data_IF_378671740042
#
_entry.id   IF_378671740042
#
_cell.length_a   1.000
_cell.length_b   1.000
_cell.length_c   1.000
_cell.angle_alpha   90.00
_cell.angle_beta   90.00
_cell.angle_gamma   90.00
#
_symmetry.space_group_name_H-M   'P 1'
#
loop_
_entity.id
_entity.type
_entity.pdbx_description
1 polymer ?
#
# COMPACT_ATOMS: atom_id res chain seq x y z
N UNK A 1 -21.69 15.22 -20.98
CA UNK A 1 -21.00 14.08 -22.62
C UNK A 1 -19.86 15.36 -22.94
N UNK A 2 -18.22 15.38 -22.38
CA UNK A 2 -17.52 15.83 -23.34
C UNK A 2 -17.10 15.32 -24.66
N UNK A 3 -16.75 15.56 -25.51
CA UNK A 3 -16.37 15.17 -26.74
C UNK A 3 -15.54 13.97 -26.56
N UNK A 4 -15.24 12.51 -26.12
CA UNK A 4 -14.36 11.41 -26.62
C UNK A 4 -12.92 12.12 -26.85
N UNK A 5 -13.13 12.74 -28.11
CA UNK A 5 -11.65 13.55 -28.91
C UNK A 5 -11.21 14.49 -28.49
N UNK A 6 -11.64 15.26 -27.48
CA UNK A 6 -10.71 15.86 -26.11
C UNK A 6 -10.12 15.26 -25.51
N UNK A 7 -10.61 14.41 -24.29
CA UNK A 7 -10.48 13.68 -24.00
C UNK A 7 -8.98 12.77 -24.59
N UNK A 8 -8.91 12.14 -25.42
CA UNK A 8 -8.39 11.29 -26.12
C UNK A 8 -6.97 12.39 -26.36
N UNK A 9 -7.04 13.38 -27.08
CA UNK A 9 -5.94 14.48 -27.15
C UNK A 9 -5.41 14.64 -25.70
N UNK A 10 -6.11 14.77 -24.58
CA UNK A 10 -5.48 15.40 -23.41
C UNK A 10 -4.59 14.12 -22.85
N UNK A 11 -4.94 13.47 -23.43
CA UNK A 11 -4.47 11.83 -22.81
C UNK A 11 -3.11 11.41 -23.65
N UNK A 12 -3.33 11.31 -24.49
CA UNK A 12 -1.77 11.20 -25.95
C UNK A 12 -0.81 12.43 -25.39
N UNK A 13 -1.37 14.02 -25.05
CA UNK A 13 -0.61 14.84 -24.37
C UNK A 13 0.08 14.36 -22.74
N UNK A 14 -0.82 13.91 -21.92
CA UNK A 14 -0.01 13.75 -20.86
C UNK A 14 0.93 12.08 -21.07
N UNK A 15 0.79 11.59 -22.11
CA UNK A 15 1.44 10.07 -22.22
C UNK A 15 2.73 10.53 -22.76
N UNK A 16 3.01 12.04 -23.59
CA UNK A 16 4.23 12.01 -24.54
C UNK A 16 4.96 13.26 -23.63
N UNK A 17 3.83 13.76 -22.62
CA UNK A 17 4.95 14.85 -21.50
C UNK A 17 5.42 13.55 -20.40
N UNK A 18 4.63 12.66 -20.39
CA UNK A 18 5.51 11.39 -18.98
C UNK A 18 6.30 10.96 -19.78
N UNK A 19 6.77 10.43 -21.29
CA UNK A 19 7.78 9.78 -21.92
C UNK A 19 8.75 10.52 -21.90
N UNK A 20 8.56 11.92 -22.29
CA UNK A 20 9.88 13.10 -22.49
C UNK A 20 10.27 13.64 -21.25
N UNK A 21 9.53 13.46 -19.86
CA UNK A 21 9.82 13.39 -18.92
C UNK A 21 11.01 12.37 -18.17
N UNK A 22 10.32 11.03 -18.85
CA UNK A 22 11.00 9.63 -18.50
C UNK A 22 12.43 9.77 -19.40
N UNK A 23 12.58 10.08 -20.46
CA UNK A 23 13.72 10.39 -21.31
C UNK A 23 14.56 11.26 -20.41
N UNK A 24 14.01 12.41 -19.92
CA UNK A 24 14.85 13.50 -19.43
C UNK A 24 15.70 13.05 -18.24
N UNK A 25 15.18 11.75 -17.41
CA UNK A 25 15.43 11.39 -16.00
C UNK A 25 16.44 10.23 -16.59
N UNK A 26 16.50 9.26 -18.09
CA UNK A 26 17.57 8.54 -18.45
C UNK A 26 18.83 9.34 -18.56
N UNK A 27 18.62 10.96 -19.06
CA UNK A 27 19.86 11.82 -18.87
C UNK A 27 20.58 11.72 -17.83
N UNK A 28 19.69 12.04 -16.72
CA UNK A 28 20.48 12.54 -15.20
C UNK A 28 20.87 11.10 -14.56
N UNK A 29 19.71 9.97 -14.60
CA UNK A 29 20.16 8.93 -13.95
C UNK A 29 19.31 7.74 -14.32
N UNK A 30 19.85 6.70 -14.39
CA UNK A 30 19.19 5.33 -14.69
C UNK A 30 18.23 4.94 -13.69
N UNK A 31 18.26 4.92 -12.77
CA UNK A 31 17.50 4.70 -10.97
C UNK A 31 16.08 5.27 -10.69
N UNK A 32 16.24 7.06 -11.28
CA UNK A 32 15.34 7.97 -10.99
C UNK A 32 14.49 7.34 -12.34
N UNK A 33 14.92 7.30 -13.71
CA UNK A 33 13.89 6.51 -15.03
C UNK A 33 12.91 5.55 -14.69
N UNK A 34 14.04 4.56 -13.84
CA UNK A 34 12.86 3.03 -13.47
C UNK A 34 12.15 3.07 -12.37
N UNK A 35 12.34 4.11 -11.30
CA UNK A 35 11.49 4.57 -10.30
C UNK A 35 10.13 5.30 -11.15
N UNK A 36 10.40 5.83 -11.95
CA UNK A 36 9.38 7.01 -12.48
C UNK A 36 8.38 5.90 -13.60
N UNK A 37 8.76 4.63 -13.84
CA UNK A 37 7.76 3.99 -15.03
C UNK A 37 7.61 2.91 -14.22
N UNK A 38 7.73 2.12 -13.19
CA UNK A 38 7.47 1.31 -12.08
C UNK A 38 6.54 2.54 -11.26
N UNK A 39 6.41 3.73 -11.27
CA UNK A 39 5.04 4.43 -10.30
C UNK A 39 4.07 4.79 -11.59
N UNK A 40 4.43 5.33 -12.60
CA UNK A 40 3.30 5.18 -13.40
C UNK A 40 2.35 3.48 -14.06
N UNK A 41 3.20 2.64 -13.84
CA UNK A 41 2.50 1.20 -14.05
C UNK A 41 1.69 0.50 -12.70
N UNK A 42 2.53 1.16 -11.56
CA UNK A 42 1.40 1.23 -10.21
C UNK A 42 0.14 2.29 -10.14
N UNK A 43 0.49 3.22 -10.86
CA UNK A 43 -0.93 4.12 -11.04
C UNK A 43 -1.85 3.33 -11.39
N UNK A 44 -1.68 3.17 -13.17
CA UNK A 44 -2.43 2.33 -13.65
C UNK A 44 -2.83 1.00 -13.39
N UNK A 45 -2.53 0.24 -12.95
CA UNK A 45 -2.88 -1.17 -11.97
C UNK A 45 -4.06 -0.86 -11.48
N UNK A 46 -3.50 0.35 -10.07
CA UNK A 46 -4.28 0.76 -8.99
C UNK A 46 -6.01 1.68 -9.62
N UNK A 47 -5.44 2.10 -10.56
CA UNK A 47 -6.99 2.96 -10.97
C UNK A 47 -7.72 1.78 -11.89
N UNK A 48 -7.20 0.68 -12.32
CA UNK A 48 -8.21 -0.44 -13.01
C UNK A 48 -8.59 -1.33 -11.83
N UNK A 49 -7.73 -1.47 -11.00
CA UNK A 49 -8.38 -2.39 -10.03
C UNK A 49 -9.62 -1.65 -8.98
N UNK A 50 -9.53 -0.65 -9.43
CA UNK A 50 -10.36 -0.12 -8.29
C UNK A 50 -9.95 -0.28 -6.12
N UNK A 51 -8.87 -0.14 -6.40
CA UNK A 51 -8.16 -0.78 -5.15
C UNK A 51 -8.50 0.10 -3.71
N UNK A 52 -9.48 -0.21 -2.88
CA UNK A 52 -9.34 0.81 -1.50
C UNK A 52 -9.16 -0.43 -0.68
N UNK A 53 -8.42 -0.57 0.02
CA UNK A 53 -8.51 -0.99 1.53
C UNK A 53 -9.70 -0.74 2.49
N UNK A 54 -10.05 0.16 2.73
CA UNK A 54 -11.53 0.86 3.33
C UNK A 54 -13.05 -0.06 2.87
N UNK A 55 -12.72 0.49 0.98
CA UNK A 55 -13.90 -0.51 1.01
C UNK A 55 -13.48 -2.15 0.79
N UNK A 56 -12.83 -2.49 0.62
CA UNK A 56 -12.39 -4.18 0.77
C UNK A 56 -13.09 -4.61 2.67
N UNK A 57 -12.58 -3.80 3.56
CA UNK A 57 -13.77 -4.49 4.79
C UNK A 57 -14.94 -4.35 4.72
N UNK A 58 -15.18 -2.78 4.32
CA UNK A 58 -16.29 -2.44 4.37
C UNK A 58 -17.88 -3.02 4.00
N UNK A 59 -17.09 -3.74 2.42
CA UNK A 59 -17.66 -4.36 1.75
C UNK A 59 -17.81 -6.10 1.82
N UNK A 60 -17.19 -6.00 2.86
CA UNK A 60 -17.11 -7.53 3.48
C UNK A 60 -17.70 -7.59 4.48
N UNK A 61 -17.90 -6.56 5.50
CA UNK A 61 -19.07 -6.58 6.65
C UNK A 61 -20.83 -6.18 6.29
N UNK A 62 -20.91 -5.54 4.79
CA UNK A 62 -22.17 -4.92 4.21
C UNK A 62 -22.68 -5.93 3.76
N UNK A 63 -22.00 -5.88 2.43
CA UNK A 63 -22.42 -7.24 1.27
C UNK A 63 -21.60 -8.47 1.11
N UNK A 64 -21.05 -8.89 2.08
CA UNK A 64 -20.49 -10.30 2.12
C UNK A 64 -19.54 -10.57 1.02
N UNK A 65 -18.94 -9.41 0.09
CA UNK A 65 -17.88 -9.70 -0.59
C UNK A 65 -16.61 -9.49 -0.32
N UNK A 66 -15.93 -11.05 -0.81
CA UNK A 66 -14.85 -10.84 -0.11
C UNK A 66 -13.64 -10.85 -1.44
N UNK A 67 -14.34 -10.35 -2.75
CA UNK A 67 -13.56 -10.34 -3.55
C UNK A 67 -12.00 -9.47 -3.57
N UNK A 68 -12.33 -7.94 -2.64
CA UNK A 68 -11.30 -7.58 -2.80
C UNK A 68 -10.26 -7.30 -2.12
N UNK A 69 -10.91 -7.96 -0.77
CA UNK A 69 -10.16 -8.84 0.66
C UNK A 69 -9.24 -10.05 0.04
N UNK A 70 -9.93 -10.41 -0.92
CA UNK A 70 -8.96 -11.69 -0.86
C UNK A 70 -8.03 -11.05 -1.78
N UNK A 71 -8.19 -10.11 -2.92
CA UNK A 71 -7.26 -9.68 -3.69
C UNK A 71 -5.47 -8.76 -2.84
N UNK A 72 -6.24 -8.26 -1.79
CA UNK A 72 -5.09 -7.47 -0.98
C UNK A 72 -4.11 -8.91 0.10
N UNK A 73 -4.92 -9.61 0.51
CA UNK A 73 -4.37 -11.18 0.84
C UNK A 73 -3.21 -11.21 -0.48
N UNK A 74 -3.88 -11.63 -1.73
CA UNK A 74 -2.77 -12.30 -2.59
C UNK A 74 -2.15 -10.98 -2.51
N UNK A 75 -1.81 -10.01 -3.11
CA UNK A 75 -0.95 -8.69 -2.92
C UNK A 75 -0.03 -9.19 -1.96
N UNK A 76 -0.20 -9.23 -0.63
CA UNK A 76 0.34 -9.09 0.45
C UNK A 76 1.13 -10.56 0.11
N UNK A 77 0.63 -11.47 -0.38
CA UNK A 77 1.77 -12.64 -0.43
C UNK A 77 2.86 -12.32 -1.10
N UNK A 78 2.03 -11.80 -2.22
CA UNK A 78 3.59 -12.16 -3.62
C UNK A 78 4.37 -10.65 -3.23
N UNK A 79 4.27 -9.50 -2.35
CA UNK A 79 5.17 -8.76 -1.59
C UNK A 79 5.95 -8.99 -0.76
N UNK A 80 5.04 -10.06 0.04
CA UNK A 80 6.03 -11.22 1.03
C UNK A 80 7.59 -11.59 0.29
N UNK A 81 6.84 -12.84 -0.65
CA UNK A 81 7.67 -13.40 -1.53
C UNK A 81 8.76 -12.43 -2.42
N UNK A 82 8.55 -11.49 -2.79
CA UNK A 82 9.34 -10.72 -3.28
C UNK A 82 10.26 -10.07 -2.75
N UNK A 83 9.75 -9.64 -1.34
CA UNK A 83 10.77 -8.83 -0.76
C UNK A 83 11.71 -9.97 -0.29
N UNK A 84 11.02 -11.18 0.01
CA UNK A 84 11.61 -11.98 0.58
C UNK A 84 13.04 -13.00 -0.14
N UNK A 85 13.09 -12.81 -1.84
CA UNK A 85 13.65 -13.18 -2.72
C UNK A 85 14.91 -11.78 -2.60
N UNK A 86 14.39 -10.83 -2.78
CA UNK A 86 15.19 -9.34 -2.85
C UNK A 86 16.17 -9.28 -1.42
N UNK A 87 15.95 -9.69 -0.14
CA UNK A 87 16.76 -9.37 0.72
C UNK A 87 17.83 -10.91 0.50
N UNK A 88 17.43 -12.09 0.00
CA UNK A 88 18.14 -13.27 -0.11
C UNK A 88 19.34 -13.03 -1.15
N UNK A 89 18.83 -12.55 -2.50
CA UNK A 89 19.80 -11.58 -3.18
C UNK A 89 20.93 -10.36 -3.20
N UNK A 90 20.31 -9.71 -1.94
CA UNK A 90 21.20 -8.37 -1.84
C UNK A 90 22.58 -8.45 -1.26
N UNK A 91 22.07 -9.61 0.34
CA UNK A 91 22.62 -9.97 1.29
C UNK A 91 23.63 -11.08 1.12
N UNK A 92 23.32 -12.19 0.48
CA UNK A 92 23.67 -13.33 0.68
C UNK A 92 23.69 -14.28 1.63
N UNK A 93 23.08 -13.74 2.65
CA UNK A 93 23.23 -14.17 4.18
C UNK A 93 21.98 -13.71 4.67
N UNK A 94 21.48 -14.44 6.20
CA UNK A 94 20.33 -14.07 6.65
C UNK A 94 20.07 -13.39 7.31
N UNK A 95 21.56 -12.78 8.23
CA UNK A 95 21.51 -12.11 9.30
C UNK A 95 21.08 -10.62 8.86
N UNK A 96 21.45 -9.82 8.25
CA UNK A 96 21.02 -8.56 7.70
C UNK A 96 19.99 -8.34 7.44
N UNK A 97 19.17 -7.35 8.02
CA UNK A 97 17.52 -7.19 7.66
C UNK A 97 17.39 -5.67 7.22
N UNK A 98 17.02 -5.92 5.60
CA UNK A 98 16.73 -4.87 4.72
C UNK A 98 15.36 -4.21 5.46
N UNK A 99 15.60 -3.43 6.32
CA UNK A 99 14.24 -2.75 7.15
C UNK A 99 14.42 -2.09 8.34
N UNK A 100 13.77 -1.24 8.39
CA UNK A 100 13.44 -0.29 9.76
C UNK A 100 12.91 -1.14 10.40
N UNK A 101 13.21 -2.15 11.18
CA UNK A 101 12.09 -2.91 12.09
C UNK A 101 11.78 -1.96 13.12
N UNK A 102 11.07 -1.18 12.83
CA UNK A 102 10.01 0.00 14.20
C UNK A 102 9.74 -0.94 15.37
N UNK A 103 9.60 -0.67 16.57
CA UNK A 103 9.22 -1.16 17.61
C UNK A 103 7.41 -1.22 17.28
N UNK A 104 6.63 -1.96 18.38
CA UNK A 104 5.85 -2.04 17.98
C UNK A 104 4.86 -1.73 19.60
N UNK A 105 4.24 -0.62 19.98
CA UNK A 105 4.05 -0.62 21.18
C UNK A 105 2.06 0.33 21.18
N UNK A 106 2.06 0.41 22.03
CA UNK A 106 0.66 1.45 22.37
C UNK A 106 0.61 2.55 21.46
N UNK A 107 1.12 3.25 20.82
CA UNK A 107 1.53 4.41 19.82
C UNK A 107 0.93 3.45 18.43
N UNK A 108 1.46 2.00 18.20
CA UNK A 108 0.77 1.76 17.10
C UNK A 108 -0.89 1.43 16.88
N UNK A 109 -1.56 1.43 18.03
CA UNK A 109 -2.67 0.62 18.09
C UNK A 109 -3.90 2.05 18.34
N UNK A 110 -3.32 2.96 18.82
CA UNK A 110 -3.79 4.17 19.08
C UNK A 110 -3.91 5.16 17.74
N UNK A 111 -2.48 4.59 16.60
CA UNK A 111 -2.59 5.54 15.57
C UNK A 111 -3.23 4.95 14.56
N UNK A 112 -3.28 3.70 14.77
CA UNK A 112 -4.75 3.02 14.11
C UNK A 112 -5.96 2.80 13.93
N UNK A 113 -5.95 3.65 15.58
CA UNK A 113 -7.39 4.03 15.62
C UNK A 113 -7.87 4.82 14.92
N UNK A 114 -6.97 6.13 15.39
CA UNK A 114 -7.24 7.58 14.78
C UNK A 114 -7.33 7.64 13.17
N UNK A 115 -6.34 6.50 12.57
CA UNK A 115 -6.21 6.21 10.90
C UNK A 115 -7.06 5.85 10.35
N UNK A 116 -8.17 4.73 10.95
CA UNK A 116 -9.31 4.14 10.75
C UNK A 116 -10.23 5.08 11.14
N UNK A 117 -11.00 6.05 12.28
CA UNK A 117 -11.58 7.30 12.07
C UNK A 117 -11.45 8.08 10.86
N UNK A 118 -10.32 9.01 10.78
CA UNK A 118 -10.17 9.53 9.42
C UNK A 118 -10.41 9.28 8.16
N UNK A 119 -9.97 7.79 7.98
CA UNK A 119 -10.28 7.40 6.73
C UNK A 119 -11.38 6.83 6.48
N UNK A 120 -12.80 6.76 7.43
CA UNK A 120 -13.93 7.02 7.28
C UNK A 120 -14.79 8.17 7.11
N UNK A 121 -13.75 9.41 7.74
CA UNK A 121 -14.39 10.68 7.47
C UNK A 121 -13.98 11.12 5.96
N UNK A 122 -13.04 10.52 5.67
CA UNK A 122 -12.67 10.81 4.23
C UNK A 122 -13.04 10.34 3.07
N UNK A 123 -13.57 9.02 3.23
CA UNK A 123 -14.33 8.41 2.74
C UNK A 123 -13.17 7.61 1.31
N UNK A 124 -12.64 7.14 1.44
CA UNK A 124 -11.08 6.83 1.09
C UNK A 124 -10.07 6.19 1.83
N UNK A 125 -9.03 5.82 1.27
CA UNK A 125 -8.01 5.39 1.57
C UNK A 125 -6.83 6.03 1.17
N UNK A 126 -5.54 6.19 1.75
CA UNK A 126 -4.37 6.99 0.85
C UNK A 126 -4.33 6.58 -0.40
N UNK A 127 -3.89 5.47 -1.15
CA UNK A 127 -4.10 4.96 -1.95
C UNK A 127 -5.26 5.06 -3.18
N UNK A 128 -5.99 4.74 -2.52
CA UNK A 128 -7.74 5.40 -3.53
C UNK A 128 -7.58 7.18 -3.73
N UNK A 129 -7.38 7.73 -2.71
CA UNK A 129 -7.59 8.89 -2.40
C UNK A 129 -6.46 9.65 -4.02
N UNK A 130 -4.73 9.04 -3.74
CA UNK A 130 -4.85 9.37 -4.99
C UNK A 130 -5.07 8.78 -6.19
N UNK A 131 -5.32 7.73 -6.16
CA UNK A 131 -6.16 7.51 -7.36
C UNK A 131 -7.13 8.34 -8.04
N UNK A 132 -7.81 8.71 -7.30
CA UNK A 132 -9.31 9.93 -7.59
C UNK A 132 -8.87 11.08 -7.85
N UNK A 133 -7.91 11.46 -6.64
CA UNK A 133 -7.15 12.84 -7.57
C UNK A 133 -6.40 12.62 -9.08
N UNK A 134 -5.38 11.57 -9.44
CA UNK A 134 -5.47 11.38 -10.58
C UNK A 134 -6.71 11.25 -11.76
N UNK A 135 -7.83 10.91 -11.22
CA UNK A 135 -8.82 10.82 -11.94
C UNK A 135 -9.73 12.25 -12.06
N UNK A 136 -9.19 13.13 -11.47
CA UNK A 136 -9.50 14.71 -11.44
C UNK A 136 -10.83 15.19 -10.10
N UNK A 137 -10.91 14.11 -9.35
CA UNK A 137 -11.95 14.41 -7.97
C UNK A 137 -11.28 15.86 -7.50
N UNK A 138 -11.54 16.99 -7.36
CA UNK A 138 -11.01 18.24 -6.46
C UNK A 138 -10.94 17.70 -5.06
N UNK A 139 -12.31 16.76 -4.54
CA UNK A 139 -12.41 16.89 -3.28
C UNK A 139 -11.11 15.47 -2.45
N UNK A 140 -11.04 14.81 -3.13
CA UNK A 140 -9.51 14.31 -3.11
C UNK A 140 -8.44 14.98 -2.92
N UNK A 141 -8.14 16.29 -3.78
CA UNK A 141 -6.98 17.14 -3.59
C UNK A 141 -7.16 17.73 -1.98
N UNK A 142 -7.78 18.11 -1.26
CA UNK A 142 -8.24 18.76 -0.21
C UNK A 142 -7.81 17.14 0.99
N UNK A 143 -8.23 16.27 1.08
CA UNK A 143 -7.66 14.85 1.35
C UNK A 143 -6.38 14.28 1.51
N UNK A 144 -5.85 15.10 0.25
CA UNK A 144 -4.45 14.65 0.30
C UNK A 144 -3.63 15.68 0.81
N UNK A 145 -3.91 16.64 0.83
CA UNK A 145 -3.19 17.95 1.48
C UNK A 145 -3.09 17.39 3.40
N UNK A 146 -4.23 17.42 3.37
CA UNK A 146 -5.13 16.99 4.99
C UNK A 146 -3.97 15.81 5.43
N UNK A 147 -3.94 14.60 4.40
CA UNK A 147 -2.67 14.03 4.76
C UNK A 147 -1.55 14.03 4.63
N UNK A 148 -0.86 14.67 4.30
CA UNK A 148 0.47 15.10 4.08
C UNK A 148 0.64 16.36 5.44
N UNK A 149 0.07 17.15 5.80
CA UNK A 149 -0.09 17.93 7.17
C UNK A 149 -0.09 16.59 8.37
N UNK A 150 -1.25 16.02 8.50
CA UNK A 150 -1.05 14.75 9.36
C UNK A 150 0.54 14.08 9.12
N UNK A 151 0.40 13.30 8.27
CA UNK A 151 1.82 12.39 8.59
C UNK A 151 2.82 13.90 9.13
N UNK A 152 3.25 14.87 8.54
CA UNK A 152 4.23 15.45 9.10
C UNK A 152 3.91 15.86 10.54
N UNK A 153 2.97 16.08 11.16
CA UNK A 153 2.71 16.40 12.44
C UNK A 153 3.54 14.57 12.84
N UNK A 154 2.77 13.74 12.75
CA UNK A 154 3.06 12.73 13.68
C UNK A 154 4.08 12.17 13.38
N UNK A 155 5.02 12.04 12.24
CA UNK A 155 6.47 11.74 12.35
C UNK A 155 6.91 13.43 13.28
N UNK A 156 6.97 14.42 13.20
CA UNK A 156 7.34 14.95 14.61
C UNK A 156 7.13 14.55 16.14
N UNK A 157 6.00 14.19 16.19
CA UNK A 157 5.77 13.46 17.17
C UNK A 157 6.10 12.29 17.64
N UNK A 158 6.57 11.55 16.66
CA UNK A 158 7.08 9.63 16.75
C UNK A 158 7.66 9.61 18.12
N UNK A 159 8.94 10.47 17.71
CA UNK A 159 10.48 10.40 18.96
C UNK A 159 9.30 9.74 20.52
N UNK A 160 8.96 11.25 20.63
CA UNK A 160 8.13 11.01 21.91
C UNK A 160 7.18 10.09 22.05
N UNK A 161 6.29 9.37 20.94
CA UNK A 161 5.48 7.88 20.87
C UNK A 161 6.70 7.39 21.50
N UNK A 162 7.61 6.79 20.58
CA UNK A 162 8.30 5.61 20.99
C UNK A 162 8.98 6.02 22.32
N UNK A 163 9.66 7.21 22.77
CA UNK A 163 10.48 6.64 24.39
C UNK A 163 9.32 6.66 25.10
N UNK A 164 8.56 6.90 25.06
CA UNK A 164 7.20 6.61 26.65
C UNK A 164 6.07 5.54 26.25
N UNK A 165 6.27 4.95 25.29
CA UNK A 165 5.32 3.64 24.77
C UNK A 165 5.76 2.44 24.31
N UNK A 166 7.03 2.43 24.36
CA UNK A 166 7.52 1.13 23.49
C UNK A 166 7.43 0.14 24.16
N UNK A 167 7.35 -1.08 23.52
CA UNK A 167 7.01 -2.26 23.90
C UNK A 167 8.53 -3.41 23.31
N UNK A 168 9.36 -3.70 23.79
CA UNK A 168 10.18 -4.76 23.22
C UNK A 168 9.49 -5.10 22.02
N UNK A 169 11.05 -4.94 20.59
CA UNK A 169 10.95 -5.41 19.54
C UNK A 169 10.92 -6.84 19.51
N UNK A 170 9.54 -7.76 19.62
CA UNK A 170 9.68 -8.75 18.72
C UNK A 170 10.49 -9.48 17.28
N UNK A 171 11.23 -9.18 17.50
CA UNK A 171 11.60 -9.67 15.99
C UNK A 171 11.26 -11.02 15.81
N UNK A 172 10.01 -11.54 15.26
CA UNK A 172 10.35 -13.39 14.90
C UNK A 172 11.16 -13.98 14.05
N UNK A 173 11.90 -13.09 12.97
CA UNK A 173 13.00 -13.78 11.94
C UNK A 173 14.13 -14.18 12.82
N UNK A 174 14.57 -13.58 13.44
CA UNK A 174 15.37 -13.15 14.52
C UNK A 174 15.35 -14.88 14.96
N UNK A 175 14.49 -15.34 15.54
CA UNK A 175 14.25 -16.92 16.16
C UNK A 175 14.04 -17.83 15.70
N UNK A 176 13.22 -17.83 14.68
CA UNK A 176 12.45 -18.89 13.75
C UNK A 176 13.43 -19.07 12.51
N UNK A 177 14.33 -18.04 12.11
CA UNK A 177 15.17 -18.11 10.50
C UNK A 177 14.30 -17.33 9.39
N UNK A 178 14.81 -16.61 9.05
CA UNK A 178 13.85 -15.89 7.70
C UNK A 178 13.08 -16.83 6.65
N UNK A 179 13.37 -18.17 6.03
CA UNK A 179 12.89 -19.17 5.57
C UNK A 179 11.66 -19.88 6.02
N UNK A 180 11.97 -19.32 7.68
CA UNK A 180 10.70 -20.32 8.45
C UNK A 180 9.40 -19.08 8.75
N UNK A 181 9.99 -18.06 8.86
CA UNK A 181 9.07 -16.71 9.23
C UNK A 181 8.27 -16.66 7.35
N UNK A 182 8.96 -16.32 6.40
CA UNK A 182 8.21 -16.52 5.34
C UNK A 182 7.13 -17.54 4.66
N UNK A 183 7.30 -19.02 5.42
CA UNK A 183 6.63 -19.97 5.03
C UNK A 183 5.44 -19.95 6.00
N UNK A 184 5.72 -19.38 7.12
CA UNK A 184 4.50 -19.20 8.61
C UNK A 184 3.77 -18.17 8.26
N UNK A 185 4.03 -16.70 7.58
CA UNK A 185 3.06 -15.70 6.53
C UNK A 185 2.59 -16.86 5.75
N UNK A 186 3.30 -17.06 4.49
CA UNK A 186 2.12 -17.71 3.58
C UNK A 186 1.22 -18.52 4.19
N UNK A 187 1.58 -19.57 5.32
CA UNK A 187 0.11 -20.41 5.36
C UNK A 187 -0.60 -19.61 5.96
N UNK A 188 0.06 -18.74 7.32
CA UNK A 188 -1.58 -17.62 7.72
C UNK A 188 -2.31 -16.85 6.78
N UNK A 189 -1.41 -16.40 5.59
CA UNK A 189 -2.23 -15.44 4.41
C UNK A 189 -3.02 -16.86 3.88
N UNK A 190 -2.73 -17.64 3.32
CA UNK A 190 -3.40 -19.06 2.42
C UNK A 190 -4.81 -19.48 3.63
N UNK A 191 -4.43 -19.71 5.19
CA UNK A 191 -5.34 -20.27 5.94
C UNK A 191 -6.32 -18.96 5.97
N UNK A 192 -6.04 -17.33 5.43
CA UNK A 192 -6.88 -16.26 5.77
C UNK A 192 -7.61 -16.30 4.11
N UNK A 193 -7.04 -16.74 3.19
CA UNK A 193 -7.94 -16.97 1.80
C UNK A 193 -8.84 -17.40 1.79
N UNK A 194 -8.60 -18.86 2.43
CA UNK A 194 -9.23 -19.87 2.86
C UNK A 194 -10.73 -19.80 3.43
N UNK A 195 -10.71 -19.07 4.59
CA UNK A 195 -11.47 -18.59 5.69
C UNK A 195 -12.12 -17.87 5.20
N UNK A 196 -11.61 -16.63 3.91
CA UNK A 196 -12.31 -15.41 3.58
C UNK A 196 -13.32 -16.61 2.36
N UNK A 197 -12.51 -17.17 2.02
CA UNK A 197 -13.63 -17.87 0.25
C UNK A 197 -15.12 -18.88 0.97
N UNK A 198 -14.42 -19.64 2.22
CA UNK A 198 -15.76 -20.12 3.00
C UNK A 198 -16.61 -19.59 3.51
N UNK A 199 -16.66 -18.54 3.97
CA UNK A 199 -17.59 -17.42 4.39
C UNK A 199 -18.20 -16.83 3.67
N UNK A 200 -17.98 -16.73 2.24
CA UNK A 200 -18.47 -16.24 1.26
C UNK A 200 -19.43 -17.27 0.40
N UNK A 201 -18.84 -18.08 0.73
CA UNK A 201 -20.03 -19.79 -0.08
C UNK A 201 -20.45 -20.17 0.70
N UNK A 202 -21.05 -19.78 2.08
CA UNK A 202 -22.25 -19.79 3.23
C UNK A 202 -23.02 -18.56 3.08
N UNK A 203 -22.46 -17.57 2.34
CA UNK A 203 -23.47 -16.41 2.31
C UNK A 203 -24.68 -16.44 1.10
N UNK A 204 -24.45 -16.95 -0.23
CA UNK A 204 -25.18 -17.29 -1.50
C UNK A 204 -25.78 -18.78 -0.91
#
# INVERSE_FOLDING_TARGET
>A
MLKKEKQLKWFVIILLISLGFGLLLLYLSLDLSILWFIGLMIGFILQRANFCFAGGFLNFFLFRNTKLIRAIIILIGISTIGFAIYQYLTFNSWNQVLGQVLPWGLYTIVGGFIFGLGMSLAGGCACSSLMRVGEGTIIFVIVIFGFIIGNSIAIVHLEWWIDKFTVATIFIPKYLGWVRAVLLQVIVLSLLYNFFSWFEKRGN
#
